data_IF_812413124327
#
_entry.id   IF_812413124327
#
_cell.length_a   1.000
_cell.length_b   1.000
_cell.length_c   1.000
_cell.angle_alpha   90.00
_cell.angle_beta   90.00
_cell.angle_gamma   90.00
#
_symmetry.space_group_name_H-M   'P 1'
#
loop_
_entity.id
_entity.type
_entity.pdbx_description
1 polymer ?
#
# COMPACT_ATOMS: atom_id res chain seq x y z
N UNK A 1 17.21 -13.36 18.09
CA UNK A 1 16.99 -11.59 17.98
C UNK A 1 18.11 -11.14 17.21
N UNK A 2 19.18 -11.07 17.20
CA UNK A 2 20.41 -10.55 17.07
C UNK A 2 20.55 -10.81 15.08
N UNK A 3 20.31 -11.74 14.58
CA UNK A 3 19.57 -12.52 13.23
C UNK A 3 19.17 -10.75 12.40
N UNK A 4 17.95 -10.76 12.95
CA UNK A 4 17.05 -9.83 12.53
C UNK A 4 17.78 -8.65 12.00
N UNK A 5 18.94 -8.21 13.06
CA UNK A 5 19.72 -6.55 12.96
C UNK A 5 20.77 -6.90 12.20
N UNK A 6 21.21 -8.47 11.95
CA UNK A 6 21.99 -8.66 10.64
C UNK A 6 21.22 -8.25 9.16
N UNK A 7 20.35 -9.30 9.12
CA UNK A 7 19.60 -9.40 7.88
C UNK A 7 19.18 -7.55 7.67
N UNK A 8 18.80 -6.57 8.58
CA UNK A 8 18.39 -5.53 8.55
C UNK A 8 19.80 -4.32 8.04
N UNK A 9 20.75 -4.44 8.99
CA UNK A 9 22.04 -3.94 8.44
C UNK A 9 22.57 -4.29 6.86
N UNK A 10 22.31 -5.97 6.58
CA UNK A 10 22.59 -6.25 5.18
C UNK A 10 21.66 -5.59 4.32
N UNK A 11 20.24 -5.28 4.12
CA UNK A 11 19.76 -4.29 3.59
C UNK A 11 19.97 -3.04 3.55
N UNK A 12 20.41 -2.46 4.80
CA UNK A 12 20.95 -1.19 5.15
C UNK A 12 22.06 -0.91 4.41
N UNK A 13 22.90 -1.81 3.64
CA UNK A 13 24.51 -1.36 3.18
C UNK A 13 24.06 -1.80 1.64
N UNK A 14 23.01 -2.77 1.74
CA UNK A 14 22.42 -2.97 -0.14
C UNK A 14 22.01 -1.10 -0.45
N UNK A 15 21.43 -0.70 0.61
CA UNK A 15 20.91 0.52 0.16
C UNK A 15 21.44 1.80 -0.06
N UNK A 16 22.66 1.79 0.84
CA UNK A 16 23.83 2.52 0.68
C UNK A 16 25.09 2.25 -0.55
N UNK A 17 24.70 1.11 -1.32
CA UNK A 17 25.45 1.16 -2.04
C UNK A 17 24.83 1.45 -3.39
N UNK A 18 23.16 1.60 -3.29
CA UNK A 18 22.15 1.81 -4.30
C UNK A 18 22.30 3.67 -4.45
N UNK A 19 22.41 4.02 -3.10
CA UNK A 19 22.28 5.59 -2.57
C UNK A 19 23.85 5.77 -3.77
N UNK A 20 24.86 5.42 -3.23
CA UNK A 20 25.91 5.88 -3.67
C UNK A 20 26.34 5.70 -5.06
N UNK A 21 25.29 4.97 -5.73
CA UNK A 21 25.49 4.88 -7.41
C UNK A 21 24.61 5.72 -7.51
N UNK A 22 23.07 6.18 -7.43
CA UNK A 22 22.09 7.15 -7.43
C UNK A 22 23.40 8.66 -7.53
N UNK A 23 23.87 8.64 -6.23
CA UNK A 23 24.60 9.87 -6.04
C UNK A 23 25.74 10.11 -7.22
N UNK A 24 26.24 9.32 -7.68
CA UNK A 24 27.61 9.12 -8.75
C UNK A 24 26.97 9.37 -9.96
N UNK A 25 25.95 8.64 -10.48
CA UNK A 25 25.32 9.08 -11.51
C UNK A 25 24.72 10.48 -11.89
N UNK A 26 24.13 10.56 -10.99
CA UNK A 26 23.85 12.35 -10.87
C UNK A 26 24.66 13.53 -11.27
N UNK A 27 25.07 13.53 -12.90
CA UNK A 27 25.16 15.06 -13.25
C UNK A 27 24.60 16.30 -12.40
N UNK A 28 25.67 17.07 -12.24
CA UNK A 28 24.99 18.35 -11.30
C UNK A 28 24.13 19.33 -11.90
N UNK A 29 23.04 19.09 -11.95
CA UNK A 29 21.43 19.48 -12.39
C UNK A 29 20.55 19.68 -11.37
N UNK A 30 19.95 21.07 -11.50
CA UNK A 30 18.63 21.32 -10.52
C UNK A 30 18.08 19.97 -9.89
N UNK A 31 17.66 18.97 -10.81
CA UNK A 31 17.36 17.86 -10.25
C UNK A 31 17.71 17.03 -9.20
N UNK A 32 19.21 17.61 -8.74
CA UNK A 32 20.36 16.58 -7.99
C UNK A 32 19.30 17.04 -6.81
N UNK A 33 19.05 18.22 -6.22
CA UNK A 33 18.23 18.46 -5.08
C UNK A 33 16.96 17.68 -4.83
N UNK A 34 16.16 17.53 -5.61
CA UNK A 34 15.44 16.90 -5.52
C UNK A 34 15.27 15.14 -5.17
N UNK A 35 16.15 14.88 -6.26
CA UNK A 35 16.58 13.42 -5.89
C UNK A 35 17.62 13.05 -4.45
N UNK A 36 17.92 14.05 -3.98
CA UNK A 36 18.97 14.11 -2.52
C UNK A 36 18.29 14.16 -1.76
N UNK A 37 17.21 14.85 -1.41
CA UNK A 37 15.61 15.05 -0.74
C UNK A 37 15.32 13.63 -0.58
N UNK A 38 14.96 12.80 -1.51
CA UNK A 38 13.98 11.51 -1.61
C UNK A 38 14.91 10.78 -1.09
N UNK A 39 16.07 10.65 -1.57
CA UNK A 39 17.46 9.61 -0.83
C UNK A 39 17.12 9.53 0.35
N UNK A 40 17.33 11.24 1.10
CA UNK A 40 17.10 11.33 2.70
C UNK A 40 15.61 10.60 3.30
N UNK A 41 15.25 11.10 2.15
CA UNK A 41 13.74 10.48 2.94
C UNK A 41 13.67 8.88 2.61
N UNK A 42 14.06 8.57 1.54
CA UNK A 42 14.10 6.99 1.62
C UNK A 42 15.17 6.42 2.48
N UNK A 43 16.33 6.70 2.89
CA UNK A 43 17.14 6.36 4.41
C UNK A 43 16.45 6.62 5.36
N UNK A 44 15.78 7.61 5.58
CA UNK A 44 14.72 7.99 6.89
C UNK A 44 13.65 6.66 7.01
N UNK A 45 13.05 6.41 5.73
CA UNK A 45 12.38 4.77 5.96
C UNK A 45 12.81 3.50 5.56
N UNK A 46 14.04 3.51 5.85
CA UNK A 46 14.81 2.39 5.67
C UNK A 46 15.30 2.13 7.26
N UNK A 47 15.84 3.42 7.89
CA UNK A 47 16.31 3.43 8.84
C UNK A 47 14.69 3.51 10.36
N UNK A 48 13.52 3.81 9.29
CA UNK A 48 12.45 3.54 10.21
C UNK A 48 12.29 2.15 11.26
N UNK A 49 12.15 1.03 9.97
CA UNK A 49 12.16 -0.37 9.97
C UNK A 49 12.30 -0.71 11.10
N UNK A 50 13.64 -1.21 11.92
CA UNK A 50 14.22 -1.13 12.79
C UNK A 50 14.09 -0.59 14.03
N UNK A 51 14.14 0.59 13.87
CA UNK A 51 13.34 1.36 15.11
C UNK A 51 12.06 1.09 15.72
N UNK A 52 10.74 0.90 14.40
CA UNK A 52 9.92 0.41 14.94
C UNK A 52 9.96 -1.22 15.81
N UNK A 53 11.04 -2.07 15.34
CA UNK A 53 11.67 -2.94 15.60
C UNK A 53 12.10 -2.90 17.19
N UNK A 54 13.13 -2.15 17.05
CA UNK A 54 13.61 -2.00 18.67
C UNK A 54 12.30 -1.50 19.67
N UNK A 55 11.58 -0.26 18.83
CA UNK A 55 10.67 -0.02 20.17
C UNK A 55 9.56 -0.88 20.71
N UNK A 56 9.67 -2.36 20.31
CA UNK A 56 8.66 -3.08 20.66
C UNK A 56 6.90 -2.93 19.91
N UNK A 57 7.31 -1.65 18.84
CA UNK A 57 6.02 -1.37 18.91
C UNK A 57 5.66 -1.98 17.26
N UNK A 58 6.39 -3.27 16.96
CA UNK A 58 6.26 -3.75 15.82
C UNK A 58 5.03 -4.81 15.92
N UNK A 59 4.33 -5.53 17.10
CA UNK A 59 3.50 -6.26 17.45
C UNK A 59 2.09 -5.32 17.61
N UNK A 60 2.13 -4.15 18.13
CA UNK A 60 1.38 -3.54 18.38
C UNK A 60 0.49 -2.85 16.64
N UNK A 61 1.43 -2.26 15.61
CA UNK A 61 1.74 -2.20 14.68
C UNK A 61 0.48 -3.95 13.81
N UNK A 62 1.54 -4.79 14.03
CA UNK A 62 1.23 -5.90 13.00
C UNK A 62 -0.65 -6.06 13.45
N UNK A 63 -0.91 -5.86 14.64
CA UNK A 63 -2.02 -6.25 15.16
C UNK A 63 -3.11 -5.04 14.58
N UNK A 64 -2.69 -3.96 14.29
CA UNK A 64 -3.62 -2.92 14.09
C UNK A 64 -3.32 -3.26 12.54
N UNK A 65 -2.53 -3.32 11.98
CA UNK A 65 -2.99 -3.42 10.52
C UNK A 65 -3.57 -4.68 10.17
N UNK A 66 -3.53 -6.11 10.83
CA UNK A 66 -4.32 -6.83 10.26
C UNK A 66 -5.80 -6.66 10.69
N UNK A 67 -6.29 -6.25 11.61
CA UNK A 67 -7.88 -5.35 11.74
C UNK A 67 -7.89 -4.82 10.92
N UNK A 68 -7.23 -3.76 10.44
CA UNK A 68 -7.58 -2.83 9.21
C UNK A 68 -7.75 -3.35 7.78
N UNK A 69 -6.75 -4.89 8.04
CA UNK A 69 -6.98 -5.43 6.75
C UNK A 69 -8.37 -6.19 6.29
N UNK A 70 -8.89 -6.85 7.68
CA UNK A 70 -10.13 -7.29 8.01
C UNK A 70 -10.78 -6.75 7.46
N UNK A 71 -11.22 -5.15 8.42
CA UNK A 71 -12.23 -4.21 8.00
C UNK A 71 -12.18 -3.99 6.62
N UNK A 72 -11.17 -3.37 5.76
CA UNK A 72 -11.08 -3.87 4.37
C UNK A 72 -11.56 -4.73 3.44
N UNK A 73 -11.23 -5.60 3.95
CA UNK A 73 -12.02 -7.32 2.93
C UNK A 73 -13.10 -7.11 3.55
N UNK A 74 -13.82 -6.74 4.36
CA UNK A 74 -15.22 -6.98 4.77
C UNK A 74 -16.06 -5.43 4.21
N UNK A 75 -15.43 -4.17 3.94
CA UNK A 75 -16.17 -3.82 2.91
C UNK A 75 -15.94 -3.57 1.83
N UNK A 76 -14.98 -4.73 1.20
CA UNK A 76 -14.80 -4.65 -0.36
C UNK A 76 -15.65 -5.87 -0.79
N UNK A 77 -15.64 -7.31 0.39
CA UNK A 77 -17.07 -8.27 0.33
C UNK A 77 -18.75 -7.19 0.03
N UNK A 78 -18.99 -6.71 0.82
CA UNK A 78 -19.93 -5.55 0.77
C UNK A 78 -20.22 -5.19 0.07
N UNK A 79 -19.28 -4.06 -0.69
CA UNK A 79 -19.03 -3.54 -1.87
C UNK A 79 -19.29 -4.72 -3.40
N UNK A 80 -19.21 -5.46 -3.30
CA UNK A 80 -19.13 -6.86 -4.27
C UNK A 80 -20.68 -7.49 -4.11
N UNK A 81 -21.02 -7.67 -3.02
CA UNK A 81 -22.44 -7.73 -2.75
C UNK A 81 -23.54 -6.62 -3.11
N UNK A 82 -23.54 -5.28 -3.05
CA UNK A 82 -24.31 -4.40 -3.58
C UNK A 82 -23.74 -4.23 -5.15
N UNK A 83 -22.75 -4.46 -5.40
CA UNK A 83 -22.87 -4.61 -7.07
C UNK A 83 -23.50 -6.15 -7.66
N UNK A 84 -23.63 -6.65 -6.54
CA UNK A 84 -24.71 -7.98 -7.16
C UNK A 84 -26.06 -8.03 -7.27
N UNK A 85 -26.33 -7.38 -6.20
CA UNK A 85 -27.71 -6.82 -6.18
C UNK A 85 -28.21 -5.80 -6.70
N UNK A 86 -27.36 -4.33 -7.33
CA UNK A 86 -27.74 -3.86 -8.37
C UNK A 86 -27.70 -4.29 -9.70
N UNK A 87 -27.17 -5.45 -10.18
CA UNK A 87 -27.08 -6.19 -11.21
C UNK A 87 -28.59 -7.10 -11.53
N UNK A 88 -28.25 -7.06 -10.30
CA UNK A 88 -29.98 -7.99 -10.27
C UNK A 88 -31.52 -7.49 -10.45
N UNK A 89 -31.24 -6.16 -9.76
CA UNK A 89 -32.06 -5.11 -10.09
C UNK A 89 -32.14 -4.94 -11.51
N UNK A 90 -31.53 -4.14 -12.06
CA UNK A 90 -31.06 -3.88 -13.33
C UNK A 90 -31.86 -4.98 -14.70
N UNK A 91 -31.49 -6.18 -14.12
CA UNK A 91 -32.09 -7.11 -14.54
C UNK A 91 -33.64 -7.61 -14.98
N UNK A 92 -34.18 -7.21 -13.36
CA UNK A 92 -35.30 -7.34 -13.09
C UNK A 92 -36.49 -6.32 -13.59
N UNK A 93 -35.91 -4.92 -13.40
CA UNK A 93 -36.68 -3.98 -14.19
C UNK A 93 -36.99 -3.89 -15.82
N UNK A 94 -35.30 -4.38 -16.31
CA UNK A 94 -35.61 -4.87 -17.97
C UNK A 94 -37.09 -5.68 -18.41
N UNK A 95 -36.81 -6.99 -17.49
CA UNK A 95 -38.39 -7.76 -17.68
C UNK A 95 -39.95 -7.14 -17.26
N UNK A 96 -39.60 -6.23 -16.57
CA UNK A 96 -40.99 -5.39 -15.88
C UNK A 96 -41.47 -4.55 -17.11
N UNK A 97 -40.13 -3.78 -17.69
CA UNK A 97 -40.99 -2.70 -18.44
C UNK A 97 -41.21 -3.35 -19.93
N UNK A 98 -40.41 -4.24 -20.38
CA UNK A 98 -41.51 -5.43 -21.45
C UNK A 98 -42.06 -5.55 -21.12
N UNK A 99 -42.89 -6.27 -19.89
CA UNK A 99 -44.16 -6.63 -19.68
C UNK A 99 -45.53 -5.93 -19.33
N UNK A 100 -45.47 -4.28 -19.78
CA UNK A 100 -46.39 -3.25 -20.09
C UNK A 100 -46.87 -3.41 -21.31
N UNK A 101 -47.34 -3.76 -22.02
CA UNK A 101 -48.09 -3.16 -23.16
C UNK A 101 -48.77 -2.49 -22.70
N UNK A 102 -48.47 -0.45 -22.65
CA UNK A 102 -49.38 -0.08 -22.99
C UNK A 102 -50.38 -0.27 -24.34
N UNK A 103 -51.55 -0.75 -23.85
CA UNK A 103 -52.99 -0.85 -24.53
C UNK A 103 -52.83 0.91 -25.36
N UNK A 104 -53.36 1.28 -26.29
CA UNK A 104 -53.85 2.36 -26.14
C UNK A 104 -55.14 3.06 -25.66
#
# INVERSE_FOLDING_TARGET
>A
MTEGIYSWIQSLACYFVILSAVLNLLPDNSYKKYVQYYMGLLLILVLLSPLLKLGGIQEQVDAYAEEFWQELEEEREQWEDKARQWQQEFQGGERVVTGQEVVP
#
